data_IF_907069007971
#
_entry.id   IF_907069007971
#
_cell.length_a   1.000
_cell.length_b   1.000
_cell.length_c   1.000
_cell.angle_alpha   90.00
_cell.angle_beta   90.00
_cell.angle_gamma   90.00
#
_symmetry.space_group_name_H-M   'P 1'
#
loop_
_entity.id
_entity.type
_entity.pdbx_description
1 polymer ?
#
# COMPACT_ATOMS: atom_id res chain seq x y z
N UNK A 1 52.17 -35.01 44.12
CA UNK A 1 51.27 -33.74 44.44
C UNK A 1 50.82 -32.78 43.12
N UNK A 2 49.86 -32.41 42.09
CA UNK A 2 48.39 -32.72 43.08
C UNK A 2 47.95 -33.25 40.93
N UNK A 3 47.25 -34.40 41.07
CA UNK A 3 45.86 -34.28 41.51
C UNK A 3 44.97 -34.05 39.85
N UNK A 4 45.06 -34.82 39.14
CA UNK A 4 43.96 -34.77 37.70
C UNK A 4 42.75 -34.77 38.57
N UNK A 5 41.77 -33.88 37.93
CA UNK A 5 40.34 -34.24 38.24
C UNK A 5 39.59 -34.66 37.17
N UNK A 6 38.54 -35.67 37.11
CA UNK A 6 37.79 -35.95 36.35
C UNK A 6 36.75 -34.93 36.37
N UNK A 7 36.31 -34.96 35.04
CA UNK A 7 34.42 -34.14 35.65
C UNK A 7 33.47 -35.29 35.57
N UNK A 8 32.35 -35.00 36.31
CA UNK A 8 31.54 -35.92 36.69
C UNK A 8 30.87 -36.51 35.68
N UNK A 9 30.10 -38.12 35.52
CA UNK A 9 29.15 -38.81 34.83
C UNK A 9 27.91 -38.43 34.61
N UNK A 10 27.44 -38.03 33.96
CA UNK A 10 25.88 -37.08 33.83
C UNK A 10 25.16 -39.19 33.80
N UNK A 11 24.16 -39.35 35.09
CA UNK A 11 23.03 -40.60 34.79
C UNK A 11 21.76 -39.96 34.02
N UNK A 12 21.91 -40.58 32.93
CA UNK A 12 20.73 -40.59 31.93
C UNK A 12 19.20 -40.89 32.50
N UNK A 13 18.67 -40.12 33.22
CA UNK A 13 17.21 -40.74 34.19
C UNK A 13 15.96 -40.87 33.07
N UNK A 14 16.20 -42.64 32.60
CA UNK A 14 14.85 -42.53 31.67
C UNK A 14 13.49 -42.42 32.61
N UNK A 15 13.14 -41.46 32.45
CA UNK A 15 11.90 -40.81 32.83
C UNK A 15 10.55 -41.33 31.45
N UNK A 16 10.11 -43.00 31.93
CA UNK A 16 9.03 -43.05 30.95
C UNK A 16 7.18 -42.22 31.26
N UNK A 17 7.38 -41.39 30.21
CA UNK A 17 5.76 -40.90 30.15
C UNK A 17 4.63 -41.09 30.38
N UNK A 18 3.52 -40.75 31.42
CA UNK A 18 2.64 -41.23 32.11
C UNK A 18 1.55 -41.28 30.27
N UNK A 19 0.52 -42.90 30.49
CA UNK A 19 -0.19 -42.64 29.09
C UNK A 19 -1.06 -41.69 29.09
N UNK A 20 -1.44 -41.51 27.85
CA UNK A 20 -2.22 -40.31 27.53
C UNK A 20 -3.27 -40.86 27.03
N UNK A 21 -4.34 -40.53 27.41
CA UNK A 21 -6.47 -41.10 27.47
C UNK A 21 -6.38 -40.92 25.95
N UNK A 22 -6.96 -41.68 25.34
CA UNK A 22 -7.61 -41.95 23.94
C UNK A 22 -8.67 -41.07 23.77
N UNK A 23 -9.18 -40.39 23.26
CA UNK A 23 -10.20 -39.94 22.38
C UNK A 23 -11.14 -38.95 23.19
N UNK A 24 -10.87 -37.49 22.42
CA UNK A 24 -12.12 -36.46 22.27
C UNK A 24 -12.25 -36.26 21.01
N UNK A 25 -13.78 -36.10 20.78
CA UNK A 25 -14.05 -36.48 19.54
C UNK A 25 -14.27 -34.75 18.83
N UNK A 26 -13.98 -34.61 17.44
CA UNK A 26 -14.36 -33.49 16.78
C UNK A 26 -14.97 -32.33 16.91
N UNK A 27 -13.72 -31.96 17.27
CA UNK A 27 -13.67 -30.35 17.53
C UNK A 27 -13.08 -29.97 15.98
N UNK A 28 -14.00 -29.49 14.79
CA UNK A 28 -13.87 -28.52 13.98
C UNK A 28 -13.16 -27.43 14.59
N UNK A 29 -11.95 -27.53 14.44
CA UNK A 29 -11.44 -25.98 14.27
C UNK A 29 -12.20 -25.53 13.20
N UNK A 30 -13.14 -24.39 13.63
CA UNK A 30 -13.64 -23.48 12.52
C UNK A 30 -11.76 -22.35 12.82
N UNK A 31 -11.23 -21.97 11.45
CA UNK A 31 -10.63 -20.71 11.57
C UNK A 31 -11.26 -19.63 12.00
N UNK A 32 -10.36 -19.08 13.40
CA UNK A 32 -10.81 -18.06 13.45
C UNK A 32 -10.74 -16.89 12.44
N UNK A 33 -11.83 -16.02 11.85
CA UNK A 33 -11.68 -15.15 11.17
C UNK A 33 -10.82 -14.15 11.71
N UNK A 34 -10.24 -14.07 10.72
CA UNK A 34 -8.72 -12.50 11.29
C UNK A 34 -9.27 -11.41 11.54
N UNK A 35 -8.97 -11.18 12.44
CA UNK A 35 -9.61 -9.86 12.90
C UNK A 35 -8.81 -8.46 12.21
N UNK A 36 -10.05 -8.13 11.16
CA UNK A 36 -9.74 -7.32 10.23
C UNK A 36 -9.40 -5.68 11.04
N UNK A 37 -8.28 -4.72 10.58
CA UNK A 37 -8.32 -3.28 11.18
C UNK A 37 -8.85 -2.71 10.33
N UNK A 38 -9.58 -1.96 10.40
CA UNK A 38 -10.55 -0.93 10.07
C UNK A 38 -9.93 0.59 9.57
N UNK A 39 -9.78 1.03 8.27
CA UNK A 39 -8.66 1.98 7.74
C UNK A 39 -9.16 3.14 7.67
N UNK A 40 -9.76 4.14 8.22
CA UNK A 40 -10.67 5.01 8.21
C UNK A 40 -10.12 6.52 7.68
N UNK A 41 -9.04 6.82 8.05
CA UNK A 41 -8.01 7.99 7.62
C UNK A 41 -6.43 7.18 7.24
N UNK A 42 -5.89 8.16 6.32
CA UNK A 42 -4.56 7.75 5.67
C UNK A 42 -3.84 9.01 6.47
N UNK A 43 -2.71 8.32 7.09
CA UNK A 43 -2.05 9.73 8.09
C UNK A 43 -0.90 10.10 6.89
N UNK A 44 -0.57 11.06 7.35
CA UNK A 44 0.83 11.61 6.28
C UNK A 44 1.85 11.16 6.46
N UNK A 45 2.53 11.68 5.51
CA UNK A 45 4.07 10.89 5.20
C UNK A 45 5.15 10.67 6.42
N UNK A 46 4.86 11.42 7.87
CA UNK A 46 6.14 11.79 8.98
C UNK A 46 5.20 10.33 9.94
N UNK A 47 3.86 10.00 9.56
CA UNK A 47 3.59 8.52 10.70
C UNK A 47 4.56 7.90 10.67
N UNK A 48 5.12 7.10 11.74
CA UNK A 48 5.90 5.83 11.91
C UNK A 48 5.26 5.00 13.06
N UNK A 49 3.87 5.11 13.29
CA UNK A 49 3.30 4.43 14.46
C UNK A 49 3.15 3.09 13.09
N UNK A 50 3.64 1.69 14.17
CA UNK A 50 2.95 0.71 13.51
C UNK A 50 1.52 0.09 13.30
N UNK A 51 1.31 -0.47 11.71
CA UNK A 51 -0.01 -0.81 11.32
C UNK A 51 -1.20 1.01 11.27
N UNK A 52 -0.55 1.37 10.81
CA UNK A 52 -1.44 2.58 10.53
C UNK A 52 -1.09 2.53 8.86
N UNK A 53 -1.82 3.27 7.92
CA UNK A 53 -1.64 3.72 6.69
C UNK A 53 -1.44 5.08 6.68
N UNK A 54 -0.15 5.20 6.01
CA UNK A 54 0.17 6.83 5.55
C UNK A 54 0.17 6.98 4.06
N UNK A 55 0.78 8.04 3.70
CA UNK A 55 0.86 8.44 2.53
C UNK A 55 2.69 8.61 2.67
N UNK A 56 3.26 7.08 2.21
CA UNK A 56 4.59 7.19 1.96
C UNK A 56 5.02 7.68 1.01
N UNK A 57 4.76 7.80 -0.23
CA UNK A 57 5.67 8.54 -1.64
C UNK A 57 4.54 9.16 -2.93
N UNK A 58 3.94 10.17 -1.80
CA UNK A 58 2.61 11.05 -2.95
C UNK A 58 3.66 12.01 -3.27
N UNK A 59 3.84 12.67 -4.32
CA UNK A 59 4.30 13.75 -5.36
C UNK A 59 3.33 14.34 -5.99
N UNK A 60 3.75 15.35 -6.29
CA UNK A 60 3.05 16.52 -7.08
C UNK A 60 2.39 15.85 -8.07
N UNK A 61 0.68 16.45 -8.44
CA UNK A 61 -0.48 15.35 -9.69
C UNK A 61 -0.47 14.17 -8.98
N UNK A 62 0.15 13.66 -7.74
CA UNK A 62 -0.81 12.40 -7.03
C UNK A 62 -1.81 12.37 -5.91
N UNK A 63 -2.38 12.07 -5.80
CA UNK A 63 -3.49 12.25 -4.26
C UNK A 63 -3.84 10.10 -3.95
N UNK A 64 -3.68 10.67 -2.57
CA UNK A 64 -4.08 9.08 -1.52
C UNK A 64 -5.05 9.64 -1.01
N UNK A 65 -6.35 8.43 -0.97
CA UNK A 65 -7.55 8.86 0.39
C UNK A 65 -7.94 7.26 0.71
N UNK A 66 -8.97 7.71 1.26
CA UNK A 66 -10.51 6.39 1.50
C UNK A 66 -11.54 7.41 0.63
N UNK A 67 -12.07 6.77 0.14
CA UNK A 67 -13.47 7.17 -0.40
C UNK A 67 -14.13 5.98 -0.32
N UNK A 68 -15.52 6.42 -0.10
CA UNK A 68 -16.83 5.89 -0.06
C UNK A 68 -17.16 5.96 -1.44
N UNK A 69 -17.00 4.16 -1.58
CA UNK A 69 -17.87 3.69 -2.53
C UNK A 69 -19.61 3.58 -3.25
N UNK A 70 -19.95 3.74 -1.85
CA UNK A 70 -21.94 4.15 -2.04
C UNK A 70 -22.35 4.85 -3.11
N UNK A 71 -23.49 4.21 -4.33
CA UNK A 71 -23.84 5.09 -5.48
C UNK A 71 -23.13 5.35 -6.18
N UNK A 72 -21.92 4.92 -6.27
CA UNK A 72 -20.38 5.16 -7.27
C UNK A 72 -21.57 4.25 -8.43
N UNK A 73 -21.59 2.87 -8.30
CA UNK A 73 -22.46 2.10 -9.38
C UNK A 73 -21.32 1.08 -10.23
N UNK A 74 -21.96 0.80 -10.79
CA UNK A 74 -20.73 -0.26 -11.78
C UNK A 74 -20.35 -1.66 -11.00
N UNK A 75 -18.82 -2.49 -11.37
CA UNK A 75 -18.60 -3.18 -10.82
C UNK A 75 -17.60 -2.68 -9.49
N UNK A 76 -17.15 -1.18 -9.02
CA UNK A 76 -17.00 -0.45 -8.58
C UNK A 76 -17.43 -0.87 -7.58
N UNK A 77 -18.68 -0.58 -7.08
CA UNK A 77 -19.31 -0.30 -6.31
C UNK A 77 -19.78 -2.03 -5.92
N UNK A 78 -20.65 -2.56 -6.64
CA UNK A 78 -21.38 -4.02 -6.90
C UNK A 78 -20.23 -4.84 -6.53
N UNK A 79 -19.24 -5.26 -6.57
CA UNK A 79 -18.14 -5.79 -6.74
C UNK A 79 -17.16 -6.12 -5.92
N UNK A 80 -17.21 -4.28 -5.15
CA UNK A 80 -16.52 -4.24 -4.07
C UNK A 80 -16.21 -5.12 -2.65
N UNK A 81 -14.49 -5.83 -2.44
CA UNK A 81 -14.08 -6.79 -1.97
C UNK A 81 -14.60 -6.70 -0.68
N UNK A 82 -14.26 -5.73 -0.02
CA UNK A 82 -14.74 -5.05 1.40
C UNK A 82 -15.92 -4.45 1.26
N UNK A 83 -17.02 -3.93 2.13
CA UNK A 83 -18.20 -3.04 2.33
C UNK A 83 -17.94 -1.90 1.79
N UNK A 84 -18.63 -0.66 1.24
CA UNK A 84 -18.49 0.64 1.39
C UNK A 84 -17.39 1.46 0.42
N UNK A 85 -16.25 0.94 1.31
CA UNK A 85 -14.83 1.81 1.10
C UNK A 85 -13.78 0.95 0.12
N UNK A 86 -12.74 1.79 -0.55
CA UNK A 86 -11.33 1.55 -0.46
C UNK A 86 -10.02 2.53 -0.48
N UNK A 87 -9.22 2.62 -0.36
CA UNK A 87 -8.11 3.56 -0.76
C UNK A 87 -8.18 4.13 -2.06
N UNK A 88 -8.57 4.93 -2.56
CA UNK A 88 -8.22 6.14 -3.51
C UNK A 88 -6.72 6.82 -3.90
N UNK A 89 -6.12 5.94 -5.03
CA UNK A 89 -4.78 6.49 -5.72
C UNK A 89 -5.36 7.09 -7.17
N UNK A 90 -4.23 8.47 -7.31
CA UNK A 90 -4.40 8.86 -8.29
C UNK A 90 -3.21 9.51 -8.88
N UNK A 91 -3.34 9.48 -9.81
CA UNK A 91 -1.80 10.35 -10.31
C UNK A 91 -2.54 11.42 -11.77
N UNK A 92 -2.12 12.65 -11.75
CA UNK A 92 -2.34 13.94 -13.02
C UNK A 92 -1.42 13.37 -14.49
N UNK A 93 -1.46 14.42 -15.33
CA UNK A 93 -1.23 14.15 -16.55
C UNK A 93 0.23 14.67 -16.40
N UNK A 94 0.96 14.57 -15.19
CA UNK A 94 2.50 15.02 -15.26
C UNK A 94 3.57 13.69 -14.91
N UNK A 95 4.29 13.69 -15.65
CA UNK A 95 5.70 12.31 -15.53
C UNK A 95 6.13 12.07 -13.92
N UNK A 96 6.00 12.99 -13.06
CA UNK A 96 6.12 13.41 -11.27
C UNK A 96 5.12 12.25 -10.71
N UNK A 97 3.65 12.86 -11.19
CA UNK A 97 2.91 12.09 -10.27
C UNK A 97 3.03 10.70 -10.05
N UNK A 98 3.08 10.64 -8.79
CA UNK A 98 3.10 9.56 -8.20
C UNK A 98 2.10 9.68 -6.60
N UNK A 99 1.26 8.35 -6.61
CA UNK A 99 0.05 8.13 -5.57
C UNK A 99 1.04 6.33 -4.68
N UNK A 100 1.02 6.89 -3.46
CA UNK A 100 1.34 5.33 -2.82
C UNK A 100 1.40 5.84 -1.10
N UNK A 101 0.49 4.67 -0.62
CA UNK A 101 0.13 4.58 0.43
C UNK A 101 1.03 3.29 1.70
N UNK A 102 1.43 3.39 2.20
CA UNK A 102 2.09 2.53 2.78
C UNK A 102 2.11 1.99 4.45
N UNK A 103 2.41 0.65 4.80
CA UNK A 103 2.42 0.82 6.40
C UNK A 103 3.40 -0.02 7.37
N UNK A 104 3.79 0.30 8.19
CA UNK A 104 4.97 0.14 8.69
C UNK A 104 4.75 -0.97 9.95
N UNK A 105 5.84 -2.46 9.52
CA UNK A 105 5.39 -2.99 10.53
C UNK A 105 6.92 -4.14 11.24
N UNK A 106 6.73 -4.64 12.06
CA UNK A 106 8.05 -5.68 12.25
C UNK A 106 7.29 -6.76 11.71
N UNK A 107 7.38 -6.90 10.45
CA UNK A 107 7.03 -8.32 9.79
C UNK A 107 7.96 -10.01 9.43
N UNK A 108 9.24 -9.44 10.21
CA UNK A 108 10.07 -10.41 10.09
C UNK A 108 11.15 -10.26 8.82
N UNK A 109 12.07 -11.19 9.00
CA UNK A 109 13.11 -11.61 8.05
C UNK A 109 12.80 -12.26 6.77
N UNK A 110 13.33 -12.39 5.46
CA UNK A 110 13.02 -12.90 4.30
C UNK A 110 13.38 -14.81 4.43
N UNK A 111 14.64 -14.75 5.20
CA UNK A 111 15.22 -16.20 5.58
C UNK A 111 14.07 -16.65 5.88
N UNK A 112 13.67 -15.99 7.13
CA UNK A 112 12.81 -17.15 8.10
C UNK A 112 11.15 -17.00 7.63
N UNK A 113 10.75 -16.01 6.87
CA UNK A 113 9.39 -15.67 6.72
C UNK A 113 8.44 -16.00 5.30
N UNK A 114 9.65 -15.93 4.33
CA UNK A 114 9.31 -16.55 3.09
C UNK A 114 8.52 -17.75 2.60
N UNK A 115 9.35 -18.69 3.83
CA UNK A 115 8.62 -20.40 3.73
C UNK A 115 7.31 -20.01 3.82
N UNK A 116 6.39 -19.42 4.25
CA UNK A 116 5.35 -19.52 4.71
C UNK A 116 4.23 -18.33 4.89
N UNK A 117 5.33 -17.38 3.79
CA UNK A 117 4.49 -16.02 3.62
C UNK A 117 3.00 -15.96 2.93
N UNK A 118 1.98 -15.16 3.07
CA UNK A 118 1.07 -15.34 2.62
C UNK A 118 0.64 -13.85 1.89
N UNK A 119 0.18 -13.00 1.36
CA UNK A 119 0.10 -11.59 0.69
C UNK A 119 -0.86 -11.82 -0.15
N UNK A 120 -2.03 -11.12 0.08
CA UNK A 120 -2.86 -10.42 -0.46
C UNK A 120 -3.38 -9.58 -0.62
N UNK A 121 -3.70 -8.79 -2.30
CA UNK A 121 -4.62 -7.40 -1.40
C UNK A 121 -5.53 -7.45 -3.04
N UNK A 122 -6.84 -6.76 -3.07
CA UNK A 122 -7.78 -6.66 -4.24
C UNK A 122 -7.71 -5.26 -4.69
N UNK A 123 -7.53 -5.09 -5.60
CA UNK A 123 -7.56 -3.77 -6.69
C UNK A 123 -8.24 -3.75 -7.54
N UNK A 124 -8.63 -2.52 -8.02
CA UNK A 124 -9.70 -1.95 -8.97
C UNK A 124 -8.58 -0.97 -9.87
N UNK A 125 -8.15 -1.24 -11.27
CA UNK A 125 -8.14 -0.17 -12.38
C UNK A 125 -9.23 0.70 -12.44
N UNK A 126 -9.18 1.58 -12.89
CA UNK A 126 -10.18 2.50 -13.45
C UNK A 126 -10.74 2.82 -14.49
N UNK A 127 -10.96 2.45 -15.27
CA UNK A 127 -11.00 3.12 -17.25
C UNK A 127 -10.88 4.63 -17.10
N UNK A 128 -9.90 4.91 -17.03
CA UNK A 128 -9.42 6.26 -17.43
C UNK A 128 -8.27 7.01 -18.90
N UNK A 129 -8.43 8.01 -18.96
CA UNK A 129 -8.44 8.63 -20.39
C UNK A 129 -7.07 8.66 -20.10
N UNK A 130 -5.79 8.38 -19.12
CA UNK A 130 -4.17 7.94 -19.03
C UNK A 130 -3.85 7.84 -20.00
N UNK A 131 -2.15 8.04 -20.27
CA UNK A 131 -1.68 7.72 -21.14
C UNK A 131 -0.96 6.05 -21.29
N UNK A 132 -0.84 5.54 -19.78
CA UNK A 132 -0.50 3.95 -19.11
C UNK A 132 -1.24 3.05 -19.15
N UNK A 133 -1.09 1.99 -20.41
CA UNK A 133 -2.66 0.99 -20.57
C UNK A 133 -1.88 -0.27 -19.42
N UNK A 134 -0.96 0.28 -19.14
CA UNK A 134 0.10 -1.27 -17.98
C UNK A 134 -0.10 -0.73 -16.58
N UNK A 135 -0.78 0.29 -15.95
CA UNK A 135 -0.19 0.57 -14.66
C UNK A 135 -1.54 0.46 -13.98
N UNK A 136 -1.25 -0.32 -13.34
CA UNK A 136 -2.18 -0.66 -11.61
C UNK A 136 -1.75 -0.07 -10.79
N UNK A 137 -3.07 0.15 -9.37
CA UNK A 137 -1.69 -0.46 -7.85
C UNK A 137 -1.41 -1.32 -7.63
N UNK A 138 0.37 -1.22 -7.40
CA UNK A 138 1.39 -2.09 -7.58
C UNK A 138 1.94 -2.48 -6.25
N UNK A 139 1.63 -3.74 -5.77
CA UNK A 139 2.30 -4.10 -4.77
C UNK A 139 4.43 -4.02 -4.15
N UNK A 140 4.63 -2.99 -3.15
CA UNK A 140 5.73 -2.57 -3.10
C UNK A 140 6.55 -3.40 -1.61
N UNK A 141 7.26 -4.35 -1.18
CA UNK A 141 7.84 -4.97 -0.30
C UNK A 141 9.30 -4.27 -0.04
N UNK A 142 9.59 -3.83 0.85
CA UNK A 142 11.05 -2.71 1.19
C UNK A 142 11.45 -3.66 2.64
N UNK A 143 12.37 -3.68 2.32
CA UNK A 143 13.43 -4.15 3.34
C UNK A 143 14.77 -3.52 3.50
N UNK A 144 15.33 -3.64 4.78
CA UNK A 144 16.41 -3.05 5.21
C UNK A 144 16.84 -3.52 6.02
N UNK A 145 18.21 -3.53 6.69
CA UNK A 145 19.24 -4.36 6.97
C UNK A 145 20.66 -2.99 7.90
N UNK A 146 20.45 -3.19 9.15
CA UNK A 146 20.76 -1.98 9.35
C UNK A 146 22.55 -1.90 10.10
N UNK A 147 23.13 -3.35 9.19
CA UNK A 147 24.15 -4.18 9.74
C UNK A 147 24.95 -4.14 8.67
N UNK A 148 24.52 -4.07 7.44
CA UNK A 148 24.57 -4.90 6.25
C UNK A 148 26.65 -4.06 5.85
N UNK A 149 27.32 -5.49 5.51
CA UNK A 149 28.62 -5.39 5.35
C UNK A 149 29.18 -5.71 4.28
N UNK A 150 28.27 -5.98 3.05
CA UNK A 150 28.65 -6.63 1.61
C UNK A 150 29.37 -5.32 1.07
N UNK A 151 30.69 -5.41 0.69
CA UNK A 151 31.31 -4.87 -0.08
C UNK A 151 31.24 -5.09 -1.33
N UNK A 152 30.41 -5.91 -2.05
CA UNK A 152 29.75 -5.81 -3.36
C UNK A 152 28.94 -5.00 -3.39
N UNK A 153 27.72 -4.74 -2.16
CA UNK A 153 26.70 -3.91 -2.44
C UNK A 153 26.95 -2.33 -2.42
N UNK A 154 28.52 -2.01 -1.92
CA UNK A 154 29.01 -0.69 -1.86
C UNK A 154 28.09 0.03 0.04
N UNK A 155 27.43 -0.64 0.13
CA UNK A 155 26.86 -0.59 1.71
C UNK A 155 25.47 -0.47 1.66
N UNK A 156 24.76 -0.97 0.65
CA UNK A 156 23.23 -0.59 0.10
C UNK A 156 22.36 -1.48 1.45
N UNK A 157 22.03 -0.41 2.21
CA UNK A 157 21.37 -1.40 3.75
C UNK A 157 19.64 -1.65 3.00
N UNK A 158 19.23 -1.45 1.78
CA UNK A 158 17.62 -1.09 1.35
C UNK A 158 17.55 -1.49 0.37
N UNK A 159 16.49 -2.31 0.23
CA UNK A 159 15.76 -2.56 -1.17
C UNK A 159 14.64 -2.52 -1.14
N UNK A 160 13.77 -2.08 -2.52
CA UNK A 160 12.20 -2.54 -2.65
C UNK A 160 12.18 -3.12 -3.18
N UNK A 161 11.57 -4.69 -3.64
CA UNK A 161 10.71 -5.51 -4.35
C UNK A 161 9.30 -4.71 -4.90
N UNK A 162 9.20 -5.04 -5.76
CA UNK A 162 8.08 -4.22 -6.52
C UNK A 162 6.99 -5.59 -7.19
N UNK A 163 6.10 -6.02 -7.11
CA UNK A 163 5.33 -7.05 -8.20
C UNK A 163 4.11 -5.57 -8.11
N UNK A 164 4.19 -5.40 -10.01
CA UNK A 164 3.45 -4.75 -11.04
C UNK A 164 2.51 -6.21 -11.43
N UNK A 165 0.91 -5.54 -11.90
CA UNK A 165 0.06 -7.06 -11.67
C UNK A 165 0.00 -7.16 -13.27
N UNK A 166 0.73 -6.06 -14.26
CA UNK A 166 0.57 -6.28 -15.85
C UNK A 166 2.02 -7.09 -15.98
N UNK A 167 3.61 -7.53 -15.45
CA UNK A 167 4.05 -8.20 -15.54
C UNK A 167 3.66 -9.69 -15.00
N UNK A 168 2.97 -10.03 -14.48
CA UNK A 168 1.59 -10.94 -13.67
C UNK A 168 0.89 -11.97 -14.15
N UNK A 169 0.27 -10.63 -15.43
CA UNK A 169 -0.27 -11.22 -16.61
C UNK A 169 0.73 -11.43 -17.53
N UNK A 170 1.62 -11.99 -17.87
CA UNK A 170 2.36 -12.25 -18.97
C UNK A 170 2.48 -10.88 -19.76
N UNK A 171 3.35 -9.97 -19.35
CA UNK A 171 3.49 -8.58 -19.99
C UNK A 171 1.94 -8.10 -20.38
N UNK A 172 0.71 -7.76 -19.79
CA UNK A 172 -0.80 -7.75 -20.10
C UNK A 172 -1.26 -6.84 -19.49
N UNK A 173 -2.36 -6.06 -20.37
CA UNK A 173 -2.66 -4.96 -19.79
C UNK A 173 -3.73 -5.57 -18.39
N UNK A 174 -3.55 -4.52 -17.69
CA UNK A 174 -4.63 -5.56 -16.64
C UNK A 174 -5.95 -5.19 -16.85
N UNK A 175 -7.51 -5.60 -16.41
CA UNK A 175 -8.30 -5.46 -16.23
C UNK A 175 -8.58 -4.60 -15.84
N UNK A 176 -9.62 -3.19 -17.03
CA UNK A 176 -10.31 -2.12 -16.22
C UNK A 176 -11.39 -2.54 -15.91
N UNK A 177 -11.97 -1.38 -15.16
CA UNK A 177 -13.01 -1.50 -14.35
C UNK A 177 -13.72 -2.72 -13.48
N UNK A 178 -12.71 -3.94 -13.48
CA UNK A 178 -12.95 -4.86 -12.73
C UNK A 178 -12.16 -5.22 -11.31
N UNK A 179 -12.68 -5.43 -10.02
CA UNK A 179 -11.78 -5.97 -8.92
C UNK A 179 -11.10 -6.85 -9.07
N UNK A 180 -9.72 -7.48 -8.90
CA UNK A 180 -8.98 -8.35 -9.00
C UNK A 180 -8.04 -8.54 -7.44
N UNK A 181 -8.42 -9.65 -7.50
CA UNK A 181 -7.25 -10.08 -6.11
C UNK A 181 -6.23 -10.51 -6.27
N UNK A 182 -5.24 -10.27 -5.62
CA UNK A 182 -3.45 -11.30 -6.03
C UNK A 182 -3.48 -11.95 -4.37
N UNK A 183 -2.89 -12.79 -5.21
CA UNK A 183 -2.41 -13.97 -3.76
C UNK A 183 -0.84 -14.24 -4.26
N UNK A 184 -0.38 -13.97 -3.57
CA UNK A 184 1.58 -13.72 -3.11
C UNK A 184 2.30 -14.68 -2.09
N UNK A 185 2.80 -15.09 -2.32
CA UNK A 185 3.63 -16.30 -1.87
C UNK A 185 5.03 -16.34 -2.03
N UNK A 186 5.92 -17.11 -1.31
CA UNK A 186 7.31 -17.38 -1.03
C UNK A 186 8.07 -17.76 -2.75
N UNK A 187 6.79 -18.45 -3.75
CA UNK A 187 6.81 -19.28 -5.19
C UNK A 187 5.99 -18.61 -6.19
N UNK A 188 5.04 -17.54 -5.58
CA UNK A 188 3.97 -17.21 -6.27
C UNK A 188 4.11 -15.83 -6.23
N UNK A 189 4.36 -14.83 -7.67
CA UNK A 189 4.21 -13.48 -8.36
C UNK A 189 5.61 -13.15 -8.22
N UNK A 190 5.75 -12.58 -9.53
CA UNK A 190 6.96 -11.75 -9.87
C UNK A 190 7.14 -10.64 -9.41
N UNK A 191 8.91 -10.33 -9.49
CA UNK A 191 9.23 -8.83 -8.54
C UNK A 191 10.37 -8.66 -9.29
N UNK A 192 10.13 -7.08 -9.78
CA UNK A 192 11.85 -6.57 -9.87
C UNK A 192 11.97 -5.41 -8.39
N UNK A 193 13.32 -5.28 -8.97
CA UNK A 193 14.22 -4.76 -7.81
C UNK A 193 14.50 -3.07 -7.86
N UNK A 194 14.50 -2.18 -6.82
CA UNK A 194 14.94 -0.71 -7.21
C UNK A 194 16.51 -0.66 -7.29
N UNK A 195 17.31 -1.85 -7.21
CA UNK A 195 18.42 -1.81 -6.39
C UNK A 195 18.79 -1.98 -4.79
N UNK A 196 19.26 -2.48 -4.21
CA UNK A 196 19.61 -3.09 -3.08
C UNK A 196 20.84 -4.38 -2.69
N UNK A 197 21.36 -4.64 -1.53
CA UNK A 197 22.17 -6.16 -1.37
C UNK A 197 22.81 -6.43 -2.73
N UNK A 198 23.99 -5.57 -3.35
CA UNK A 198 24.49 -6.00 -4.45
C UNK A 198 23.53 -6.50 -5.77
N UNK A 199 22.50 -6.01 -5.86
CA UNK A 199 21.54 -5.96 -7.61
C UNK A 199 22.01 -4.78 -7.81
N UNK A 200 21.84 -4.53 -9.07
CA UNK A 200 21.80 -3.49 -9.70
C UNK A 200 20.29 -2.98 -9.65
N UNK A 201 20.05 -1.53 -10.30
CA UNK A 201 18.05 -1.18 -10.37
C UNK A 201 17.68 -1.82 -11.53
N UNK A 202 16.28 -2.53 -10.89
CA UNK A 202 15.90 -2.92 -12.59
C UNK A 202 14.67 -2.19 -13.02
N UNK A 203 14.59 -0.85 -12.40
CA UNK A 203 13.53 -0.08 -12.86
C UNK A 203 12.42 -0.39 -13.79
N UNK A 204 11.59 -0.28 -13.51
CA UNK A 204 10.62 -1.04 -14.34
C UNK A 204 10.16 -2.71 -15.34
N UNK A 205 11.22 -3.33 -14.79
CA UNK A 205 11.16 -4.70 -15.32
C UNK A 205 12.43 -5.46 -15.01
N UNK A 206 12.50 -6.11 -15.63
CA UNK A 206 12.88 -7.87 -15.72
C UNK A 206 14.61 -7.25 -14.80
N UNK A 207 15.10 -8.12 -14.00
CA UNK A 207 14.78 -9.88 -13.80
C UNK A 207 13.64 -9.98 -12.55
N UNK A 208 12.84 -10.79 -13.22
CA UNK A 208 11.46 -10.83 -12.55
C UNK A 208 11.54 -11.99 -12.11
N UNK A 209 11.71 -11.71 -10.48
CA UNK A 209 11.99 -13.55 -10.00
C UNK A 209 10.82 -13.66 -8.88
N UNK A 210 10.41 -14.29 -8.30
CA UNK A 210 9.80 -14.87 -7.04
C UNK A 210 10.38 -14.45 -5.54
N UNK A 211 9.50 -13.90 -4.47
CA UNK A 211 10.23 -13.95 -3.72
C UNK A 211 11.64 -14.49 -3.22
N UNK A 212 11.47 -15.90 -3.12
CA UNK A 212 12.22 -17.27 -2.69
C UNK A 212 13.71 -16.91 -3.83
N UNK A 213 13.27 -16.92 -4.98
CA UNK A 213 14.47 -16.77 -6.18
C UNK A 213 15.31 -15.48 -5.98
N UNK A 214 14.42 -14.23 -5.16
CA UNK A 214 15.42 -13.51 -4.82
C UNK A 214 15.96 -13.61 -3.39
N UNK A 215 15.27 -14.29 -2.41
CA UNK A 215 16.43 -14.89 -1.39
C UNK A 215 17.56 -16.09 -1.68
N UNK A 216 17.56 -16.48 -2.88
CA UNK A 216 17.80 -17.84 -3.49
C UNK A 216 19.61 -16.66 -4.25
N UNK A 217 19.32 -15.53 -4.49
CA UNK A 217 20.03 -14.74 -5.73
C UNK A 217 20.71 -13.95 -4.85
N UNK A 218 20.55 -13.47 -3.64
CA UNK A 218 20.72 -12.06 -3.60
C UNK A 218 21.60 -12.36 -2.05
N UNK A 219 22.66 -11.07 -1.36
CA UNK A 219 23.25 -11.41 -0.61
C UNK A 219 22.78 -12.10 0.67
N UNK A 220 23.72 -12.77 1.79
CA UNK A 220 22.82 -12.90 3.31
C UNK A 220 22.81 -11.45 4.29
N UNK A 221 23.08 -10.31 3.36
CA UNK A 221 22.88 -9.21 4.35
C UNK A 221 21.26 -8.91 3.87
N UNK A 222 20.68 -9.69 2.67
CA UNK A 222 18.93 -9.42 2.26
C UNK A 222 18.61 -10.57 3.15
N UNK A 223 18.91 -11.68 3.35
CA UNK A 223 18.54 -12.84 3.98
C UNK A 223 18.06 -12.31 5.50
N UNK A 224 19.03 -11.42 5.64
CA UNK A 224 19.01 -11.13 7.19
C UNK A 224 18.28 -10.03 7.53
N UNK A 225 17.64 -9.12 6.53
CA UNK A 225 16.94 -7.79 6.57
C UNK A 225 15.59 -8.14 7.14
N UNK A 226 15.22 -6.81 7.71
CA UNK A 226 13.82 -6.81 8.02
C UNK A 226 12.87 -6.22 6.55
N UNK A 227 11.91 -7.12 6.54
CA UNK A 227 10.79 -6.79 5.86
C UNK A 227 10.43 -5.47 6.51
N UNK A 228 10.34 -4.06 6.47
CA UNK A 228 9.96 -3.13 7.26
C UNK A 228 8.59 -2.54 7.05
N UNK A 229 8.26 -2.32 6.04
CA UNK A 229 7.11 -1.89 5.10
C UNK A 229 6.41 -2.54 3.98
N UNK A 230 5.25 -2.56 4.17
CA UNK A 230 4.01 -2.90 3.02
C UNK A 230 3.50 -1.71 2.02
N UNK A 231 3.56 -1.52 0.85
CA UNK A 231 2.93 -0.40 0.39
C UNK A 231 2.19 -0.55 -0.67
N UNK A 232 1.54 0.00 -1.82
CA UNK A 232 0.65 -0.09 -2.50
C UNK A 232 0.24 1.44 -3.61
N UNK A 233 0.86 1.39 -4.41
CA UNK A 233 0.51 2.61 -5.28
C UNK A 233 0.88 2.61 -6.88
N UNK A 234 0.69 3.45 -7.46
CA UNK A 234 1.00 3.82 -8.92
C UNK A 234 2.13 4.92 -9.03
N UNK A 235 2.98 4.03 -9.68
CA UNK A 235 4.58 4.64 -9.93
C UNK A 235 4.66 5.99 -10.46
N UNK A 236 5.75 6.90 -10.40
CA UNK A 236 5.49 7.89 -12.00
C UNK A 236 5.77 7.36 -13.22
N UNK A 237 5.43 8.08 -14.50
CA UNK A 237 5.43 8.25 -15.25
C UNK A 237 4.05 7.30 -15.73
N UNK A 238 3.21 7.45 -14.54
CA UNK A 238 1.96 6.51 -15.17
C UNK A 238 1.11 7.65 -15.26
N UNK A 239 0.63 8.78 -16.01
CA UNK A 239 0.05 9.45 -16.16
C UNK A 239 -1.72 9.36 -16.16
N UNK A 240 -2.47 10.20 -15.25
CA UNK A 240 -3.38 9.66 -15.79
C UNK A 240 -4.36 8.88 -14.99
N UNK A 241 -3.78 8.15 -13.88
CA UNK A 241 -3.97 6.85 -13.63
C UNK A 241 -5.44 6.93 -12.37
N UNK A 242 -6.36 6.23 -12.01
CA UNK A 242 -7.34 6.10 -11.02
C UNK A 242 -7.17 4.61 -10.57
N UNK A 243 -6.77 4.34 -9.47
CA UNK A 243 -6.83 2.79 -8.98
C UNK A 243 -7.36 3.13 -7.02
N UNK A 244 -7.85 1.82 -7.20
CA UNK A 244 -8.57 1.57 -5.93
C UNK A 244 -7.95 0.09 -4.73
N UNK A 245 -7.55 0.49 -4.22
CA UNK A 245 -7.05 -0.35 -3.47
C UNK A 245 -7.72 -1.24 -1.68
N UNK A 246 -8.31 -2.41 -2.20
CA UNK A 246 -9.09 -2.47 -0.57
C UNK A 246 -8.74 -4.30 -0.63
N UNK A 247 -9.01 -4.82 0.97
CA UNK A 247 -8.86 -6.42 1.06
C UNK A 247 -7.09 -6.67 1.45
N UNK A 248 -6.35 -5.85 1.75
CA UNK A 248 -5.38 -6.08 1.92
C UNK A 248 -4.79 -7.24 3.02
N UNK A 249 -4.01 -8.15 2.82
CA UNK A 249 -3.68 -9.24 4.05
C UNK A 249 -1.94 -9.76 3.72
N UNK A 250 -1.45 -9.48 4.89
CA UNK A 250 -0.06 -10.34 5.39
C UNK A 250 -0.12 -11.46 6.35
N UNK A 251 0.27 -12.17 6.02
CA UNK A 251 0.47 -13.55 7.21
C UNK A 251 2.02 -14.26 7.25
N UNK A 252 2.57 -15.06 8.47
CA UNK A 252 3.12 -15.76 7.90
C UNK A 252 3.03 -16.82 9.37
N UNK A 253 3.91 -18.00 9.25
CA UNK A 253 3.53 -19.30 10.57
C UNK A 253 4.89 -19.01 11.28
N UNK A 254 6.01 -18.11 10.40
CA UNK A 254 7.56 -18.25 11.34
C UNK A 254 7.57 -17.77 12.71
N UNK A 255 8.39 -18.40 13.70
CA UNK A 255 8.43 -17.63 15.10
C UNK A 255 6.52 -17.39 15.84
N UNK A 256 6.87 -16.70 16.40
CA UNK A 256 5.51 -16.45 16.98
C UNK A 256 3.81 -16.20 15.63
N UNK A 257 4.33 -16.02 14.53
CA UNK A 257 3.60 -16.07 13.59
C UNK A 257 2.88 -14.51 13.26
N UNK A 258 2.62 -14.19 12.65
CA UNK A 258 2.18 -12.59 12.16
C UNK A 258 0.70 -12.73 11.30
N UNK A 259 0.15 -11.97 11.99
CA UNK A 259 -0.78 -11.93 10.76
C UNK A 259 -2.10 -10.66 10.79
N UNK A 260 -2.25 -9.95 9.75
CA UNK A 260 -2.62 -8.68 9.63
C UNK A 260 -3.70 -8.71 8.59
N UNK A 261 -4.70 -7.85 8.65
CA UNK A 261 -5.58 -7.67 7.46
C UNK A 261 -6.11 -6.12 7.39
N UNK A 262 -6.17 -5.49 6.09
CA UNK A 262 -6.52 -3.92 6.63
C UNK A 262 -8.01 -3.99 5.41
N UNK A 263 -8.82 -3.54 5.85
CA UNK A 263 -10.56 -3.08 5.58
C UNK A 263 -10.20 -1.87 5.36
N UNK A 264 -10.44 -0.62 3.90
CA UNK A 264 -10.32 0.26 4.04
C UNK A 264 -11.69 0.85 3.70
N UNK A 265 -12.08 1.55 4.66
CA UNK A 265 -14.03 1.86 4.55
C UNK A 265 -14.04 3.39 4.97
N UNK A 266 -14.99 4.12 4.48
CA UNK A 266 -15.37 5.27 5.17
C UNK A 266 -16.35 5.47 5.72
N UNK A 267 -15.98 5.32 7.24
CA UNK A 267 -16.59 5.98 8.60
C UNK A 267 -17.33 7.28 8.04
N UNK A 268 -18.47 7.38 8.17
CA UNK A 268 -19.05 8.92 8.22
C UNK A 268 -18.70 9.34 9.59
N UNK A 269 -18.26 10.59 9.48
CA UNK A 269 -17.88 11.57 10.43
C UNK A 269 -19.31 11.97 10.80
N UNK A 270 -19.95 11.54 11.77
CA UNK A 270 -21.14 11.98 12.56
C UNK A 270 -21.13 13.38 12.75
N UNK A 271 -21.75 13.96 12.08
CA UNK A 271 -21.59 15.91 11.89
C UNK A 271 -22.92 15.83 12.92
N UNK A 272 -23.72 14.87 13.52
CA UNK A 272 -24.69 14.96 14.46
C UNK A 272 -24.37 15.92 15.92
N UNK A 273 -23.51 16.61 16.61
CA UNK A 273 -22.87 17.17 17.34
C UNK A 273 -22.85 18.47 17.17
N UNK A 274 -24.17 18.85 16.62
CA UNK A 274 -24.41 20.14 16.15
C UNK A 274 -25.43 21.39 16.68
N UNK A 275 -26.73 20.53 17.51
CA UNK A 275 -27.40 20.88 17.97
C UNK A 275 -27.33 22.02 18.77
N UNK A 276 -27.90 23.05 17.60
CA UNK A 276 -28.77 24.24 18.12
C UNK A 276 -29.36 24.20 19.24
N UNK A 277 -28.78 25.14 20.32
CA UNK A 277 -29.64 25.51 21.44
C UNK A 277 -29.00 26.68 21.72
N UNK A 278 -29.43 27.48 20.50
CA UNK A 278 -30.29 29.10 20.83
C UNK A 278 -32.20 28.83 21.17
N UNK A 279 -31.85 28.71 22.32
CA UNK A 279 -32.95 29.28 23.04
C UNK A 279 -34.27 30.12 22.12
N UNK A 280 -35.36 29.36 21.68
CA UNK A 280 -36.22 29.97 21.30
C UNK A 280 -37.12 30.87 22.78
N UNK A 281 -36.92 31.75 23.13
CA UNK A 281 -37.58 32.10 24.18
C UNK A 281 -38.43 33.30 23.18
N UNK A 282 -40.35 32.56 23.12
CA UNK A 282 -41.16 33.40 23.28
C UNK A 282 -41.25 34.54 23.92
N UNK A 283 -41.57 35.96 23.17
CA UNK A 283 -42.04 36.47 23.74
C UNK A 283 -42.67 37.58 23.07
N UNK A 284 -44.48 37.39 23.02
CA UNK A 284 -45.24 37.63 22.26
C UNK A 284 -45.36 39.29 22.03
N UNK A 285 -45.42 40.31 20.77
CA UNK A 285 -45.57 41.78 20.81
C UNK A 285 -46.77 41.70 19.76
N UNK A 286 -47.51 42.00 19.69
CA UNK A 286 -48.36 42.13 18.68
C UNK A 286 -48.58 43.35 17.65
N UNK A 287 -49.09 43.57 17.03
CA UNK A 287 -49.40 44.39 15.82
C UNK A 287 -48.20 45.70 15.00
N UNK A 288 -48.28 45.86 14.63
CA UNK A 288 -49.28 46.39 13.45
C UNK A 288 -48.78 47.04 11.77
N UNK A 289 -49.55 46.90 10.75
CA UNK A 289 -48.93 47.11 9.06
C UNK A 289 -48.34 47.95 8.79
N UNK A 290 -47.61 47.40 7.69
CA UNK A 290 -46.59 48.84 6.84
C UNK A 290 -45.92 48.05 5.90
N UNK A 291 -46.63 47.68 4.60
CA UNK A 291 -46.09 48.12 3.36
C UNK A 291 -44.57 47.65 2.51
N UNK A 292 -44.80 47.08 1.72
CA UNK A 292 -43.97 47.10 0.46
C UNK A 292 -42.18 46.87 0.84
N UNK A 293 -41.71 46.14 0.20
CA UNK A 293 -40.36 46.21 -0.66
C UNK A 293 -40.66 44.78 -1.74
N UNK A 294 -40.78 44.81 -2.89
CA UNK A 294 -40.47 43.94 -4.23
C UNK A 294 -39.00 43.18 -3.85
N UNK A 295 -38.51 42.25 -3.59
CA UNK A 295 -37.71 41.35 -4.47
C UNK A 295 -37.14 41.75 -5.91
N UNK A 296 -36.20 42.73 -5.93
CA UNK A 296 -35.46 42.41 -7.61
C UNK A 296 -34.42 41.46 -7.46
N UNK A 297 -34.51 40.47 -8.02
CA UNK A 297 -33.50 39.14 -8.40
C UNK A 297 -32.73 39.90 -9.75
N UNK A 298 -31.73 40.69 -9.55
CA UNK A 298 -30.34 40.68 -10.80
C UNK A 298 -29.57 39.73 -10.35
N UNK A 299 -28.77 39.54 -11.87
CA UNK A 299 -28.32 38.26 -11.88
C UNK A 299 -26.71 38.78 -11.18
N UNK A 300 -25.97 38.11 -10.60
CA UNK A 300 -24.49 38.68 -10.20
C UNK A 300 -23.96 38.09 -11.38
N UNK A 301 -22.75 39.54 -11.69
CA UNK A 301 -22.36 38.51 -13.01
C UNK A 301 -20.86 37.93 -11.98
N UNK A 302 -20.60 36.73 -13.53
CA UNK A 302 -19.88 35.91 -13.12
C UNK A 302 -18.05 36.67 -13.46
N UNK A 303 -17.06 36.41 -12.74
CA UNK A 303 -16.06 36.41 -13.00
C UNK A 303 -15.15 36.13 -13.88
N UNK A 304 -14.91 37.27 -14.84
CA UNK A 304 -14.15 36.90 -16.52
C UNK A 304 -12.91 35.85 -16.27
N UNK A 305 -12.87 34.62 -17.15
CA UNK A 305 -11.83 33.78 -17.22
C UNK A 305 -10.57 34.56 -18.08
N UNK A 306 -9.48 35.05 -17.65
CA UNK A 306 -8.08 35.68 -18.48
C UNK A 306 -7.73 34.40 -19.11
N UNK A 307 -8.15 34.05 -20.69
CA UNK A 307 -6.92 33.92 -21.43
C UNK A 307 -5.56 33.94 -21.07
N UNK A 308 -4.72 33.10 -20.99
CA UNK A 308 -3.63 33.25 -20.64
C UNK A 308 -3.13 32.23 -22.32
N UNK A 309 -2.53 33.36 -23.39
CA UNK A 309 -1.99 32.90 -24.28
C UNK A 309 -0.74 31.75 -24.32
N UNK A 310 -1.05 30.51 -24.75
CA UNK A 310 -0.17 29.80 -25.18
C UNK A 310 1.17 30.70 -26.00
N UNK A 311 2.26 30.39 -25.91
CA UNK A 311 3.58 30.92 -26.51
C UNK A 311 4.24 29.38 -27.17
N UNK A 312 4.18 29.24 -28.62
CA UNK A 312 4.89 28.24 -29.40
C UNK A 312 6.53 29.01 -29.16
N UNK A 313 7.42 28.34 -28.70
CA UNK A 313 8.74 28.52 -28.83
C UNK A 313 9.19 27.48 -29.65
N UNK A 314 9.08 27.64 -31.08
CA UNK A 314 9.71 27.28 -32.12
C UNK A 314 11.15 27.77 -32.40
N UNK A 315 12.20 26.97 -32.13
CA UNK A 315 13.54 27.88 -32.08
C UNK A 315 14.67 26.68 -32.02
N UNK A 316 14.95 26.31 -33.87
CA UNK A 316 16.20 25.48 -33.71
C UNK A 316 17.31 26.17 -33.11
N UNK A 317 18.55 26.00 -33.02
CA UNK A 317 19.49 26.16 -33.95
C UNK A 317 20.99 25.14 -33.45
N UNK A 318 21.86 24.92 -34.38
CA UNK A 318 23.57 24.70 -34.55
C UNK A 318 24.07 23.23 -34.19
N UNK A 319 23.90 22.21 -34.70
CA UNK A 319 25.38 21.17 -34.66
C UNK A 319 26.41 22.13 -34.33
N UNK A 320 27.10 22.15 -33.81
CA UNK A 320 28.97 21.92 -33.86
C UNK A 320 29.64 21.08 -33.55
N UNK A 321 30.42 20.79 -34.73
CA UNK A 321 31.74 19.92 -34.89
C UNK A 321 32.63 20.85 -34.63
N UNK A 322 33.65 19.90 -33.74
CA UNK A 322 35.39 19.96 -34.29
C UNK A 322 35.79 19.88 -32.70
N UNK A 323 36.75 19.01 -32.05
CA UNK A 323 38.06 18.06 -32.38
C UNK A 323 39.05 18.98 -31.99
N UNK A 324 39.73 18.15 -31.36
CA UNK A 324 41.13 17.97 -30.70
C UNK A 324 41.22 19.10 -29.23
N UNK A 325 42.09 18.20 -28.01
CA UNK A 325 43.34 16.96 -28.39
C UNK A 325 42.79 16.20 -27.64
#
# INVERSE_FOLDING_TARGET
>A
MAALTHPPEWRLIHRVPPEVPRRLSGRRYSPAALSQTLVTTIADSTNTDPQVWYENDVRTGGTAGIVDLTGLGGNLENSAPLPVGAALLTTDFTNQAKSEIGVLDAYGRPADIFGSLQLSYSYLKATNVGQSAFAAPALRLTFFNATCDDVVSADDYFMTLVYEPYWNYGNSEPPLDTWTTETIDGDKGFFWSTRGFGTGNAAGGPPLNTLNEWLAQLSTDFADADLVKVSLGVGSYNQGQIGYVDNVSIAHSAGAGYSAAYNFDFTPVDTTSGTDTAVAAEAGVADDGGSRAAFDPRPVPLPSLWLVPLVIALGGLAARRNRRR
#
